data_IF_414442296726
#
_entry.id   IF_414442296726
#
_cell.length_a   1.000
_cell.length_b   1.000
_cell.length_c   1.000
_cell.angle_alpha   90.00
_cell.angle_beta   90.00
_cell.angle_gamma   90.00
#
_symmetry.space_group_name_H-M   'P 1'
#
loop_
_entity.id
_entity.type
_entity.pdbx_description
1 polymer ?
#
# COMPACT_ATOMS: atom_id res chain seq x y z
N UNK A 1 -32.73 -7.14 12.30
CA UNK A 1 -31.75 -7.78 11.70
C UNK A 1 -30.90 -7.35 10.58
N UNK A 2 -31.77 -7.77 9.69
CA UNK A 2 -31.19 -8.06 8.21
C UNK A 2 -30.05 -6.80 7.83
N UNK A 3 -30.10 -5.47 8.32
CA UNK A 3 -29.42 -4.28 7.82
C UNK A 3 -28.29 -4.38 8.14
N UNK A 4 -27.65 -4.91 9.29
CA UNK A 4 -26.67 -5.03 10.20
C UNK A 4 -25.60 -6.24 9.44
N UNK A 5 -26.26 -7.43 9.08
CA UNK A 5 -25.57 -8.11 8.37
C UNK A 5 -25.31 -8.38 6.98
N UNK A 6 -26.14 -7.26 6.27
CA UNK A 6 -25.80 -6.90 5.02
C UNK A 6 -24.53 -5.41 5.20
N UNK A 7 -24.39 -5.05 6.16
CA UNK A 7 -23.38 -3.97 6.19
C UNK A 7 -22.07 -4.71 6.36
N UNK A 8 -22.40 -6.29 7.39
CA UNK A 8 -21.24 -6.74 7.27
C UNK A 8 -20.39 -7.52 6.80
N UNK A 9 -21.02 -8.08 5.32
CA UNK A 9 -21.27 -8.20 4.25
C UNK A 9 -20.44 -7.42 3.08
N UNK A 10 -20.90 -6.77 3.27
CA UNK A 10 -20.34 -5.34 2.40
C UNK A 10 -19.30 -4.93 3.02
N UNK A 11 -18.62 -4.85 4.06
CA UNK A 11 -17.26 -4.23 4.68
C UNK A 11 -16.59 -5.52 4.11
N UNK A 12 -17.05 -6.48 4.48
CA UNK A 12 -15.78 -7.91 4.38
C UNK A 12 -15.65 -7.99 2.73
N UNK A 13 -16.33 -7.69 1.95
CA UNK A 13 -16.02 -7.66 0.87
C UNK A 13 -15.40 -6.44 0.03
N UNK A 14 -15.42 -5.71 0.61
CA UNK A 14 -14.76 -4.66 0.29
C UNK A 14 -13.35 -4.41 0.67
N UNK A 15 -13.06 -4.97 1.95
CA UNK A 15 -11.77 -5.47 2.28
C UNK A 15 -11.25 -6.13 1.70
N UNK A 16 -11.90 -7.63 0.98
CA UNK A 16 -11.22 -8.66 0.37
C UNK A 16 -10.95 -7.69 -1.04
N UNK A 17 -11.27 -7.19 -1.43
CA UNK A 17 -11.32 -6.08 -3.37
C UNK A 17 -9.76 -5.68 -2.42
N UNK A 18 -10.16 -5.07 -1.24
CA UNK A 18 -8.49 -4.59 -1.38
C UNK A 18 -7.17 -5.43 -1.22
N UNK A 19 -7.51 -6.08 -0.48
CA UNK A 19 -6.53 -7.47 -0.33
C UNK A 19 -6.03 -7.67 -1.72
N UNK A 20 -7.09 -7.86 -2.78
CA UNK A 20 -6.50 -8.52 -3.81
C UNK A 20 -5.99 -7.44 -4.99
N UNK A 21 -6.45 -6.23 -4.78
CA UNK A 21 -5.80 -5.25 -5.36
C UNK A 21 -4.57 -5.11 -5.01
N UNK A 22 -3.79 -5.06 -3.75
CA UNK A 22 -2.60 -4.74 -2.69
C UNK A 22 -1.96 -6.10 -3.19
N UNK A 23 -2.30 -7.41 -3.00
CA UNK A 23 -1.46 -8.40 -3.51
C UNK A 23 -1.12 -8.42 -5.09
N UNK A 24 -1.76 -7.81 -6.21
CA UNK A 24 -1.93 -7.61 -7.34
C UNK A 24 -0.66 -6.47 -7.37
N UNK A 25 -0.70 -5.62 -6.89
CA UNK A 25 0.51 -4.46 -6.82
C UNK A 25 1.74 -4.94 -6.68
N UNK A 26 2.10 -5.97 -5.41
CA UNK A 26 2.84 -6.54 -4.92
C UNK A 26 3.67 -7.66 -5.64
N UNK A 27 2.55 -8.12 -6.39
CA UNK A 27 3.20 -9.11 -7.34
C UNK A 27 3.83 -8.67 -8.95
N UNK A 28 3.19 -7.34 -8.95
CA UNK A 28 3.85 -6.44 -9.98
C UNK A 28 5.41 -5.52 -9.65
N UNK A 29 5.76 -5.72 -8.61
CA UNK A 29 7.11 -5.59 -7.73
C UNK A 29 8.11 -6.04 -9.12
N UNK A 30 8.91 -5.05 -9.90
CA UNK A 30 9.64 -6.48 -10.47
C UNK A 30 10.92 -6.32 -10.11
N UNK A 31 12.07 -6.68 -10.44
CA UNK A 31 13.59 -6.64 -9.94
C UNK A 31 13.99 -5.32 -9.87
N UNK A 32 13.77 -4.67 -11.24
CA UNK A 32 14.20 -2.96 -11.41
C UNK A 32 13.71 -2.27 -10.12
N UNK A 33 12.40 -2.11 -10.06
CA UNK A 33 11.47 -1.42 -8.46
C UNK A 33 12.50 -1.82 -7.72
N UNK A 34 12.91 -2.96 -7.02
CA UNK A 34 13.60 -3.12 -5.94
C UNK A 34 15.11 -2.92 -6.03
N UNK A 35 15.78 -2.82 -7.44
CA UNK A 35 17.07 -1.70 -7.55
C UNK A 35 16.80 -0.53 -6.93
N UNK A 36 16.22 0.15 -7.68
CA UNK A 36 16.02 1.49 -8.11
C UNK A 36 15.72 1.91 -6.15
N UNK A 37 14.64 1.36 -5.41
CA UNK A 37 14.58 1.24 -4.07
C UNK A 37 16.07 1.03 -3.25
N UNK A 38 16.41 0.25 -3.45
CA UNK A 38 18.12 0.02 -2.95
C UNK A 38 18.65 1.36 -2.76
N UNK A 39 18.75 1.53 -4.28
CA UNK A 39 19.60 2.79 -4.37
C UNK A 39 19.11 4.03 -3.77
N UNK A 40 17.39 4.39 -3.38
CA UNK A 40 16.91 5.31 -3.09
C UNK A 40 17.54 5.44 -1.58
N UNK A 41 17.33 4.24 -0.89
CA UNK A 41 17.53 3.55 0.54
C UNK A 41 18.85 3.76 0.76
N UNK A 42 19.31 3.51 0.21
CA UNK A 42 21.11 4.17 0.56
C UNK A 42 21.55 5.87 0.11
N UNK A 43 20.97 6.13 -0.97
CA UNK A 43 21.43 7.79 -0.99
C UNK A 43 20.38 8.12 0.56
N UNK A 44 19.43 8.04 1.09
CA UNK A 44 18.54 8.33 2.61
C UNK A 44 19.93 7.57 3.50
N UNK A 45 20.31 6.72 3.79
CA UNK A 45 21.26 7.09 4.33
C UNK A 45 22.74 6.80 4.69
N UNK A 46 22.55 7.88 3.62
CA UNK A 46 23.95 8.04 2.82
C UNK A 46 25.33 6.99 2.51
N UNK A 47 24.65 5.78 2.75
CA UNK A 47 25.45 4.82 2.51
C UNK A 47 26.28 4.96 0.59
N UNK A 48 27.20 5.03 0.38
CA UNK A 48 28.10 4.91 -0.84
C UNK A 48 28.50 3.47 -0.95
N UNK A 49 27.47 2.49 -1.68
CA UNK A 49 28.12 0.94 -1.91
C UNK A 49 27.97 0.68 -3.05
N UNK A 50 28.52 -0.19 -3.71
CA UNK A 50 28.61 -0.90 -5.10
C UNK A 50 28.07 -1.71 -5.52
N UNK A 51 27.48 -2.73 -4.47
CA UNK A 51 26.83 -4.05 -4.21
C UNK A 51 25.75 -4.33 -3.84
N UNK A 52 24.73 -4.82 -4.03
CA UNK A 52 23.25 -4.66 -3.38
C UNK A 52 23.50 -6.21 -3.18
N UNK A 53 23.14 -6.50 -1.96
CA UNK A 53 23.40 -7.40 -0.98
C UNK A 53 21.65 -7.70 -0.90
N UNK A 54 21.30 -9.29 -0.39
CA UNK A 54 20.25 -10.05 -0.33
C UNK A 54 19.57 -9.11 0.94
N UNK A 55 20.07 -9.08 1.57
CA UNK A 55 19.14 -7.91 2.70
C UNK A 55 18.60 -6.27 2.54
N UNK A 56 19.75 -5.77 1.78
CA UNK A 56 19.50 -4.59 0.87
C UNK A 56 18.09 -5.02 -0.20
N UNK A 57 18.05 -5.87 -0.87
CA UNK A 57 16.88 -6.29 -1.90
C UNK A 57 15.59 -6.68 -0.86
N UNK A 58 15.59 -7.08 0.14
CA UNK A 58 14.64 -7.48 1.20
C UNK A 58 13.90 -6.13 1.89
N UNK A 59 15.04 -5.44 2.34
CA UNK A 59 14.91 -4.12 3.17
C UNK A 59 14.05 -3.37 1.79
N UNK A 60 14.26 -3.52 0.70
CA UNK A 60 13.31 -2.38 -0.17
C UNK A 60 12.27 -2.80 -0.91
N UNK A 61 12.41 -4.71 -0.68
CA UNK A 61 10.85 -5.22 -0.95
C UNK A 61 9.88 -4.72 -0.03
N UNK A 62 10.46 -4.72 1.39
CA UNK A 62 9.46 -4.05 2.21
C UNK A 62 9.14 -3.03 2.62
N UNK A 63 10.12 -1.91 2.20
CA UNK A 63 9.55 -0.26 1.85
C UNK A 63 9.03 -0.41 0.69
N UNK A 64 8.77 -0.66 -0.78
CA UNK A 64 7.82 -1.08 -1.78
C UNK A 64 6.02 -1.52 -1.09
N UNK A 65 6.01 -2.73 -0.68
CA UNK A 65 5.46 -2.90 -0.09
C UNK A 65 4.74 -2.07 1.02
N UNK A 66 5.22 -1.54 2.27
CA UNK A 66 4.87 -0.58 3.30
C UNK A 66 4.10 0.81 2.19
N UNK A 67 4.94 0.86 1.14
CA UNK A 67 4.27 2.08 0.18
C UNK A 67 2.76 2.24 -0.39
N UNK A 68 3.01 0.47 -0.84
CA UNK A 68 1.66 0.17 -1.52
C UNK A 68 0.49 0.38 -0.57
N UNK A 69 0.78 -0.24 0.53
CA UNK A 69 -0.49 -0.82 1.60
C UNK A 69 -0.44 1.26 2.22
N UNK A 70 0.13 1.53 2.39
CA UNK A 70 0.09 3.46 2.89
C UNK A 70 -0.63 4.32 1.90
N UNK A 71 -0.83 3.53 0.17
CA UNK A 71 -1.08 4.64 -0.83
C UNK A 71 -2.72 3.94 -0.63
N UNK A 72 -2.67 2.89 -0.53
CA UNK A 72 -4.22 2.13 -0.44
C UNK A 72 -5.35 2.53 0.60
N UNK A 73 -4.46 2.84 1.82
CA UNK A 73 -4.93 3.20 2.85
C UNK A 73 -5.23 4.75 2.70
N UNK A 74 -4.70 5.48 2.32
CA UNK A 74 -4.97 7.05 2.44
C UNK A 74 -5.83 7.28 0.77
N UNK A 75 -5.86 6.51 -0.29
CA UNK A 75 -7.14 6.10 -1.32
C UNK A 75 -8.52 6.18 -0.16
N UNK A 76 -8.25 5.06 0.53
CA UNK A 76 -9.83 5.00 1.86
C UNK A 76 -9.93 6.19 2.79
N UNK A 77 -9.05 7.03 2.83
CA UNK A 77 -9.27 8.17 3.78
C UNK A 77 -10.19 9.47 2.57
N UNK A 78 -9.33 9.25 1.65
CA UNK A 78 -9.79 10.71 0.59
C UNK A 78 -11.09 9.93 0.17
N UNK A 79 -11.66 8.80 -0.05
CA UNK A 79 -13.00 8.26 -0.44
C UNK A 79 -13.93 8.38 0.61
N UNK A 80 -13.31 8.36 1.60
CA UNK A 80 -14.05 8.74 3.39
C UNK A 80 -14.65 10.08 3.16
N UNK A 81 -13.68 11.11 2.91
CA UNK A 81 -13.79 12.56 2.78
C UNK A 81 -14.19 13.07 1.91
N UNK A 82 -13.99 12.38 0.53
CA UNK A 82 -14.77 13.23 -0.50
C UNK A 82 -16.72 12.64 -0.33
N UNK A 83 -16.98 11.73 -0.36
CA UNK A 83 -18.46 10.98 -0.05
C UNK A 83 -19.33 11.78 1.71
N UNK A 84 -18.19 12.06 2.35
CA UNK A 84 -18.57 13.27 4.12
C UNK A 84 -18.53 14.31 3.78
N UNK A 85 -17.69 14.74 2.63
CA UNK A 85 -17.59 16.80 2.03
C UNK A 85 -18.69 17.02 1.91
N UNK A 86 -20.12 16.50 1.12
CA UNK A 86 -20.85 17.05 0.44
C UNK A 86 -22.25 16.79 1.63
N UNK A 87 -21.94 16.65 2.90
CA UNK A 87 -23.38 16.48 3.68
C UNK A 87 -23.00 16.84 4.72
N UNK A 88 -24.02 18.57 4.94
CA UNK A 88 -23.97 19.82 5.59
C UNK A 88 -24.17 19.35 7.39
N UNK A 89 -23.83 17.96 7.52
CA UNK A 89 -24.76 17.63 9.43
C UNK A 89 -23.64 17.42 10.03
N UNK A 90 -22.04 18.31 10.03
CA UNK A 90 -21.75 18.82 11.17
C UNK A 90 -20.73 19.98 10.40
#
# INVERSE_FOLDING_TARGET
MESVEKMRLAKKDEQERRNRAIAIRISAISEQDIKDEVKRLWILKGLNKHRISKLDREAARLSLIKKIKDEENKKKDLDFLNRYRDNPIY
#
